data_IF_331014413642
#
_entry.id   IF_331014413642
#
_cell.length_a   1.000
_cell.length_b   1.000
_cell.length_c   1.000
_cell.angle_alpha   90.00
_cell.angle_beta   90.00
_cell.angle_gamma   90.00
#
_symmetry.space_group_name_H-M   'P 1'
#
loop_
_entity.id
_entity.type
_entity.pdbx_description
1 polymer ?
#
# COMPACT_ATOMS: atom_id res chain seq x y z
N UNK A 1 0.72 24.83 14.69
CA UNK A 1 0.15 25.00 15.58
C UNK A 1 -0.01 23.36 16.35
N UNK A 2 0.52 22.80 16.82
CA UNK A 2 0.30 21.44 17.02
C UNK A 2 -0.39 21.25 18.21
N UNK A 3 -1.73 20.78 18.34
CA UNK A 3 -2.38 20.47 19.04
C UNK A 3 -2.32 18.97 19.98
N UNK A 4 -1.12 18.77 20.86
CA UNK A 4 -1.23 17.31 21.46
C UNK A 4 -2.00 17.53 22.52
N UNK A 5 -2.92 16.62 22.65
CA UNK A 5 -4.03 16.48 23.40
C UNK A 5 -3.42 14.83 24.16
N UNK A 6 -2.78 15.88 25.45
CA UNK A 6 -2.62 15.06 26.52
C UNK A 6 -3.53 13.93 26.95
N UNK A 7 -4.17 12.77 26.66
CA UNK A 7 -4.49 11.84 27.41
C UNK A 7 -3.45 11.64 28.64
N UNK A 8 -3.31 11.91 29.98
CA UNK A 8 -2.90 11.33 30.92
C UNK A 8 -4.01 11.27 31.71
N UNK A 9 -3.54 9.86 32.00
CA UNK A 9 -4.93 9.36 33.36
C UNK A 9 -6.29 8.77 32.94
N UNK A 10 -6.16 7.52 33.72
CA UNK A 10 -7.29 6.20 33.28
C UNK A 10 -7.38 5.70 32.46
N UNK A 11 -5.86 4.23 32.14
CA UNK A 11 -6.58 3.05 31.65
C UNK A 11 -5.02 2.31 31.96
N UNK A 12 -5.29 1.27 33.35
CA UNK A 12 -3.97 0.50 33.58
C UNK A 12 -3.80 -0.32 32.40
N UNK A 13 -2.36 -0.42 31.87
CA UNK A 13 -1.23 -1.53 31.74
C UNK A 13 -1.92 -1.97 30.37
N UNK A 14 -2.34 -1.37 29.53
CA UNK A 14 -2.18 -1.27 27.86
C UNK A 14 -1.37 -0.86 26.91
N UNK A 15 -0.36 -1.75 26.44
CA UNK A 15 0.82 -1.65 25.77
C UNK A 15 0.08 -1.62 24.41
N UNK A 16 0.05 -0.02 24.02
CA UNK A 16 -0.49 0.15 22.38
C UNK A 16 -0.38 -0.03 21.01
N UNK A 17 1.07 -0.98 21.28
CA UNK A 17 1.85 -1.55 19.96
C UNK A 17 1.07 -2.93 19.67
N UNK A 18 0.09 -3.51 20.05
CA UNK A 18 -0.41 -4.77 19.88
C UNK A 18 -2.02 -5.04 19.82
N UNK A 19 -2.59 -3.35 19.25
CA UNK A 19 -4.14 -3.50 19.62
C UNK A 19 -4.48 -3.67 17.82
N UNK A 20 -5.07 -4.63 17.54
CA UNK A 20 -5.98 -4.23 16.23
C UNK A 20 -6.83 -3.76 16.04
N UNK A 21 -7.14 -3.03 14.76
CA UNK A 21 -7.69 -1.93 14.33
C UNK A 21 -9.31 -2.14 14.98
N UNK A 22 -9.72 -3.98 14.81
CA UNK A 22 -11.01 -4.68 15.15
C UNK A 22 -11.11 -4.09 16.96
N UNK A 23 -10.12 -4.60 17.58
CA UNK A 23 -10.65 -4.26 18.87
C UNK A 23 -10.74 -2.82 19.37
N UNK A 24 -9.99 -2.21 18.81
CA UNK A 24 -10.36 -0.80 19.09
C UNK A 24 -12.11 -0.20 18.72
N UNK A 25 -12.79 -0.78 17.90
CA UNK A 25 -13.78 -0.71 17.64
C UNK A 25 -15.07 -1.29 18.42
N UNK A 26 -14.36 -2.27 19.18
CA UNK A 26 -15.20 -2.97 19.99
C UNK A 26 -15.67 -2.50 21.21
N UNK A 27 -14.14 -1.37 21.67
CA UNK A 27 -13.83 -0.97 22.79
C UNK A 27 -14.88 0.31 22.90
N UNK A 28 -14.93 0.81 21.33
CA UNK A 28 -15.89 2.18 21.22
C UNK A 28 -16.99 2.01 21.38
N UNK A 29 -17.48 0.68 20.74
CA UNK A 29 -18.78 0.54 20.99
C UNK A 29 -19.23 0.45 22.27
N UNK A 30 -18.42 -0.16 23.31
CA UNK A 30 -18.70 -0.52 24.55
C UNK A 30 -18.89 0.50 25.67
N UNK A 31 -18.04 1.58 25.11
CA UNK A 31 -18.16 2.84 25.75
C UNK A 31 -18.91 3.69 25.76
N UNK A 32 -19.53 3.39 24.25
CA UNK A 32 -21.23 4.06 23.80
C UNK A 32 -22.27 3.41 24.42
N UNK A 33 -22.17 1.40 24.47
CA UNK A 33 -23.56 1.49 25.47
C UNK A 33 -23.62 1.42 26.87
N UNK A 34 -22.54 1.88 27.34
CA UNK A 34 -22.62 2.31 28.96
C UNK A 34 -23.35 3.91 29.39
N UNK A 35 -23.56 4.15 28.56
CA UNK A 35 -24.38 5.81 29.05
C UNK A 35 -26.30 5.42 29.55
N UNK A 36 -26.10 5.28 30.88
CA UNK A 36 -27.00 5.19 31.98
C UNK A 36 -27.33 6.75 31.72
N UNK A 37 -28.63 6.77 31.49
CA UNK A 37 -29.72 8.18 31.58
C UNK A 37 -29.19 9.37 31.70
N UNK A 38 -28.45 9.62 31.38
CA UNK A 38 -28.08 11.00 31.35
C UNK A 38 -27.22 11.21 29.57
N UNK A 39 -28.70 11.81 28.68
CA UNK A 39 -28.37 11.43 27.21
C UNK A 39 -27.49 13.07 26.90
N UNK A 40 -26.00 12.02 26.13
CA UNK A 40 -24.97 12.66 26.04
C UNK A 40 -25.94 13.88 24.70
N UNK A 41 -25.49 15.37 24.51
CA UNK A 41 -25.88 16.37 23.60
C UNK A 41 -25.17 16.15 22.15
N UNK A 42 -26.50 15.66 21.58
CA UNK A 42 -26.57 15.25 20.24
C UNK A 42 -25.77 15.67 19.68
N UNK A 43 -24.68 16.69 19.55
CA UNK A 43 -23.86 17.26 18.87
C UNK A 43 -22.29 16.78 19.07
N UNK A 44 -22.20 16.07 20.09
CA UNK A 44 -21.22 15.82 20.69
C UNK A 44 -20.64 14.09 20.17
N UNK A 45 -21.72 13.50 20.33
CA UNK A 45 -21.99 12.15 19.49
C UNK A 45 -21.51 12.39 17.84
N UNK A 46 -21.73 13.07 17.13
CA UNK A 46 -21.80 13.64 15.45
C UNK A 46 -20.32 14.20 15.77
N UNK A 47 -19.45 14.83 16.66
CA UNK A 47 -18.34 15.44 16.06
C UNK A 47 -17.13 14.22 16.89
N UNK A 48 -17.39 13.39 17.54
CA UNK A 48 -16.66 12.45 18.02
C UNK A 48 -16.83 11.48 17.23
N UNK A 49 -18.45 10.74 16.05
CA UNK A 49 -18.19 9.86 15.39
C UNK A 49 -17.19 10.71 14.09
N UNK A 50 -17.18 11.77 13.60
CA UNK A 50 -16.56 12.44 12.52
C UNK A 50 -14.88 12.21 12.57
N UNK A 51 -14.37 12.34 14.09
CA UNK A 51 -13.56 12.20 14.26
C UNK A 51 -12.60 10.97 14.36
N UNK A 52 -13.58 10.24 14.70
CA UNK A 52 -13.18 8.73 14.14
C UNK A 52 -12.87 8.32 12.71
N UNK A 53 -13.90 8.46 11.90
CA UNK A 53 -13.94 8.28 10.56
C UNK A 53 -12.66 9.06 9.62
N UNK A 54 -12.43 10.34 10.22
CA UNK A 54 -11.17 11.04 9.91
C UNK A 54 -9.66 10.43 9.96
N UNK A 55 -9.80 10.07 11.20
CA UNK A 55 -8.38 9.46 11.30
C UNK A 55 -8.37 7.78 10.90
N UNK A 56 -9.42 7.16 11.00
CA UNK A 56 -9.48 5.76 9.95
C UNK A 56 -9.29 6.21 8.50
N UNK A 57 -9.81 7.29 7.90
CA UNK A 57 -9.26 7.50 6.60
C UNK A 57 -8.00 8.05 6.37
N UNK A 58 -7.79 8.31 7.32
CA UNK A 58 -5.96 8.62 6.94
C UNK A 58 -4.97 7.87 7.85
N UNK A 59 -5.35 6.71 8.38
CA UNK A 59 -4.42 5.70 8.69
C UNK A 59 -4.27 4.81 7.37
N UNK A 60 -5.60 4.73 6.42
CA UNK A 60 -5.50 3.89 5.61
C UNK A 60 -4.71 4.45 4.50
N UNK A 61 -4.61 5.55 4.71
CA UNK A 61 -3.91 6.68 3.47
C UNK A 61 -2.46 6.21 3.35
N UNK A 62 -1.87 5.78 4.91
CA UNK A 62 -0.43 6.64 5.50
C UNK A 62 0.23 4.69 5.11
N UNK A 63 -0.22 3.98 5.51
CA UNK A 63 -0.39 2.83 4.94
C UNK A 63 -0.12 2.26 3.37
N UNK A 64 -0.82 2.83 2.43
CA UNK A 64 -0.52 2.76 0.69
C UNK A 64 0.12 3.11 0.76
N UNK A 65 1.02 4.25 1.25
CA UNK A 65 1.83 5.33 0.76
C UNK A 65 3.63 4.52 1.32
N UNK A 66 3.28 4.21 2.74
CA UNK A 66 4.30 3.46 2.94
C UNK A 66 4.81 2.36 2.32
N UNK A 67 3.70 1.48 1.77
CA UNK A 67 3.96 0.34 1.34
C UNK A 67 4.56 0.84 -0.41
N UNK A 68 3.85 1.15 -1.42
CA UNK A 68 4.90 2.01 -2.12
C UNK A 68 5.85 2.32 -2.52
N UNK A 69 6.40 2.95 -1.14
CA UNK A 69 7.76 3.38 -1.16
C UNK A 69 8.64 2.49 -1.09
N UNK A 70 8.24 1.20 0.19
CA UNK A 70 8.89 -0.24 0.26
C UNK A 70 9.16 -1.19 -1.11
N UNK A 71 7.97 -0.94 -2.10
CA UNK A 71 8.04 -1.79 -3.28
C UNK A 71 8.85 -0.92 -4.08
N UNK A 72 8.86 0.55 -4.55
CA UNK A 72 10.00 1.08 -5.38
C UNK A 72 11.83 0.56 -5.17
N UNK A 73 11.63 0.51 -3.38
CA UNK A 73 12.69 0.91 -3.01
C UNK A 73 13.17 -0.63 -3.23
N UNK A 74 12.73 -1.66 -3.15
CA UNK A 74 12.77 -3.05 -3.74
C UNK A 74 13.23 -3.35 -5.06
N UNK A 75 12.50 -2.67 -6.28
CA UNK A 75 12.83 -2.06 -8.00
C UNK A 75 14.38 -1.93 -7.44
N UNK A 76 14.49 -0.43 -6.88
CA UNK A 76 15.60 -0.18 -7.17
C UNK A 76 16.80 -0.64 -6.73
N UNK A 77 16.69 -1.52 -6.23
CA UNK A 77 18.27 -2.45 -5.43
C UNK A 77 17.88 -3.24 -6.44
N UNK A 78 16.95 -3.84 -6.64
CA UNK A 78 17.14 -5.15 -8.08
C UNK A 78 17.49 -4.81 -9.58
N UNK A 79 17.14 -3.87 -9.99
CA UNK A 79 17.35 -2.90 -10.82
C UNK A 79 19.12 -2.52 -10.59
N UNK A 80 19.59 -2.85 -9.62
CA UNK A 80 20.98 -2.52 -9.92
C UNK A 80 21.70 -0.72 -9.25
N UNK A 81 20.26 -0.37 -8.39
CA UNK A 81 20.09 1.26 -8.65
C UNK A 81 20.32 1.61 -9.41
N UNK A 82 19.42 1.82 -10.14
CA UNK A 82 19.29 2.68 -12.15
C UNK A 82 18.70 3.20 -11.80
N UNK A 83 18.64 4.59 -11.35
CA UNK A 83 17.66 5.75 -11.21
C UNK A 83 16.91 5.42 -12.66
N UNK A 84 17.06 5.36 -14.16
CA UNK A 84 16.63 5.40 -15.12
C UNK A 84 15.81 4.07 -15.58
N UNK A 85 16.13 3.35 -15.47
CA UNK A 85 15.75 1.97 -15.14
C UNK A 85 14.27 1.80 -14.03
N UNK A 86 14.96 2.37 -13.08
CA UNK A 86 13.63 2.31 -11.87
C UNK A 86 12.36 3.79 -12.24
N UNK A 87 12.75 4.44 -12.68
CA UNK A 87 11.58 5.47 -13.36
C UNK A 87 10.97 5.28 -14.17
N UNK A 88 11.48 4.49 -15.36
CA UNK A 88 11.02 3.93 -16.17
C UNK A 88 10.21 2.81 -15.90
N UNK A 89 10.45 1.89 -14.97
CA UNK A 89 9.65 0.81 -14.13
C UNK A 89 7.99 1.49 -13.82
N UNK A 90 8.46 2.16 -12.81
CA UNK A 90 7.71 2.98 -11.49
C UNK A 90 6.61 3.29 -12.43
N UNK A 91 6.71 4.39 -13.42
CA UNK A 91 6.42 4.75 -14.79
C UNK A 91 4.80 3.52 -15.62
N UNK A 92 5.45 2.73 -15.69
CA UNK A 92 5.58 0.98 -16.39
C UNK A 92 4.01 0.68 -15.51
N UNK A 93 4.35 0.39 -14.12
CA UNK A 93 3.59 -0.28 -12.82
C UNK A 93 2.42 0.97 -12.92
N UNK A 94 2.59 2.48 -12.66
CA UNK A 94 1.70 3.01 -12.79
C UNK A 94 0.08 3.19 -13.90
N UNK A 95 0.43 2.78 -14.78
CA UNK A 95 0.11 2.14 -16.01
C UNK A 95 -0.86 0.95 -15.78
N UNK A 96 -0.25 0.11 -15.26
CA UNK A 96 -0.57 -1.39 -14.86
C UNK A 96 -1.22 -1.99 -13.53
N UNK A 97 -1.27 -1.28 -12.81
CA UNK A 97 -1.53 -1.20 -10.68
C UNK A 97 -1.29 0.08 -10.44
N UNK A 98 -1.82 1.16 -10.57
CA UNK A 98 -2.08 2.18 -10.15
C UNK A 98 -2.06 2.31 -8.82
N UNK A 99 -2.73 1.16 -7.91
CA UNK A 99 -2.49 0.93 -6.67
C UNK A 99 -1.17 0.27 -6.08
N UNK A 100 -0.72 0.09 -6.48
CA UNK A 100 0.54 -0.97 -6.13
C UNK A 100 -0.01 -2.16 -5.36
N UNK A 101 -1.20 -2.25 -5.55
CA UNK A 101 -1.74 -3.70 -4.98
C UNK A 101 -1.21 -4.97 -5.19
N UNK A 102 -0.72 -5.47 -4.81
CA UNK A 102 0.17 -6.80 -4.40
C UNK A 102 -0.69 -7.96 -4.47
N UNK A 103 -2.15 -7.86 -4.63
CA UNK A 103 -3.21 -8.62 -4.43
C UNK A 103 -4.08 -7.92 -5.72
N UNK A 104 -3.62 -7.27 -6.74
CA UNK A 104 -4.83 -7.22 -7.82
C UNK A 104 -4.33 -7.84 -8.92
N UNK A 105 -5.95 -8.26 -9.42
CA UNK A 105 -6.10 -9.10 -10.54
C UNK A 105 -6.98 -8.49 -11.32
N UNK A 106 -6.72 -8.48 -12.53
CA UNK A 106 -7.64 -8.29 -14.19
C UNK A 106 -7.49 -9.59 -14.54
N UNK A 107 -8.82 -10.19 -15.08
CA UNK A 107 -9.01 -11.56 -15.55
C UNK A 107 -7.82 -12.54 -15.21
N UNK A 108 -6.78 -12.88 -16.02
CA UNK A 108 -6.05 -13.85 -15.99
C UNK A 108 -4.68 -13.43 -15.38
N UNK A 109 -4.43 -12.01 -15.23
CA UNK A 109 -3.33 -11.24 -14.58
C UNK A 109 -3.41 -10.72 -13.21
N UNK A 110 -2.14 -10.67 -12.51
CA UNK A 110 -2.12 -10.85 -10.87
C UNK A 110 -0.62 -9.73 -10.63
N UNK A 111 -0.71 -9.21 -9.53
CA UNK A 111 0.01 -8.66 -8.83
C UNK A 111 0.20 -7.81 -9.10
N UNK A 112 1.96 -6.98 -8.78
CA UNK A 112 1.97 -5.37 -9.03
C UNK A 112 2.74 -5.37 -10.71
N UNK A 113 2.86 -6.48 -11.14
CA UNK A 113 3.63 -6.47 -12.09
C UNK A 113 2.36 -6.38 -13.58
N UNK A 114 1.10 -6.91 -13.05
CA UNK A 114 0.10 -7.44 -13.88
C UNK A 114 0.38 -8.69 -14.96
N UNK A 115 0.93 -9.63 -14.26
CA UNK A 115 1.76 -10.99 -15.05
C UNK A 115 0.57 -11.91 -15.52
N UNK A 116 0.52 -12.41 -16.76
CA UNK A 116 -0.06 -13.56 -16.75
C UNK A 116 0.68 -14.89 -15.98
N UNK A 117 0.74 -15.05 -14.88
CA UNK A 117 0.85 -16.15 -13.90
C UNK A 117 0.13 -16.83 -12.61
N UNK A 118 0.24 -17.47 -12.47
CA UNK A 118 -0.77 -17.85 -11.34
C UNK A 118 0.20 -18.07 -10.15
N UNK A 119 1.63 -17.86 -9.84
CA UNK A 119 2.51 -18.16 -9.33
C UNK A 119 2.53 -16.62 -8.34
N UNK A 120 2.04 -15.17 -9.09
CA UNK A 120 1.94 -14.00 -8.69
C UNK A 120 0.49 -13.77 -7.75
N UNK A 121 -0.16 -15.06 -7.93
CA UNK A 121 -1.05 -14.91 -7.05
C UNK A 121 -1.26 -15.21 -5.03
N UNK A 122 0.03 -15.66 -5.44
CA UNK A 122 0.30 -16.25 -3.57
C UNK A 122 1.68 -15.91 -3.99
N UNK A 123 2.56 -15.30 -4.39
CA UNK A 123 3.89 -14.33 -4.27
C UNK A 123 3.66 -13.01 -3.16
N UNK A 124 5.21 -13.01 -2.50
CA UNK A 124 5.11 -12.05 -1.73
C UNK A 124 5.26 -10.90 -2.85
N UNK A 125 5.50 -9.74 -1.90
CA UNK A 125 6.09 -8.68 -2.72
C UNK A 125 7.41 -8.58 -3.60
N UNK A 126 8.45 -8.71 -2.93
CA UNK A 126 10.12 -9.44 -3.16
C UNK A 126 9.72 -10.50 -4.51
N UNK A 127 8.95 -11.59 -4.13
CA UNK A 127 9.16 -12.36 -5.22
C UNK A 127 8.70 -11.93 -6.47
N UNK A 128 7.31 -11.02 -6.73
CA UNK A 128 6.61 -10.58 -7.58
C UNK A 128 7.44 -9.58 -8.26
N UNK A 129 8.64 -8.56 -7.85
CA UNK A 129 9.64 -7.63 -7.82
C UNK A 129 10.24 -8.93 -8.69
N UNK A 130 11.04 -9.92 -8.03
CA UNK A 130 11.69 -10.79 -8.96
C UNK A 130 11.22 -11.62 -10.13
N UNK A 131 10.21 -11.79 -10.20
CA UNK A 131 9.45 -12.39 -11.18
C UNK A 131 9.85 -11.45 -12.56
N UNK A 132 9.17 -9.93 -12.27
CA UNK A 132 8.93 -8.97 -13.10
C UNK A 132 10.35 -8.55 -14.05
N UNK A 133 11.46 -8.72 -12.90
CA UNK A 133 12.63 -8.27 -13.01
C UNK A 133 13.02 -9.50 -14.62
N UNK A 134 13.17 -10.77 -13.99
CA UNK A 134 13.42 -11.67 -14.87
C UNK A 134 12.71 -11.71 -16.01
N UNK A 135 11.02 -11.14 -15.91
CA UNK A 135 10.21 -11.07 -16.85
C UNK A 135 10.66 -10.41 -18.08
N UNK A 136 11.28 -9.08 -17.70
CA UNK A 136 11.38 -7.92 -18.39
C UNK A 136 12.98 -8.51 -18.95
N UNK A 137 14.07 -8.73 -18.34
CA UNK A 137 15.19 -9.12 -18.72
C UNK A 137 15.24 -10.41 -19.91
N UNK A 138 13.96 -11.15 -19.81
CA UNK A 138 13.47 -12.09 -21.41
C UNK A 138 13.19 -11.42 -22.18
N UNK A 139 11.69 -10.59 -22.50
CA UNK A 139 11.53 -10.10 -23.68
C UNK A 139 11.82 -8.47 -24.05
N UNK A 140 12.74 -8.13 -23.43
CA UNK A 140 13.43 -6.43 -23.56
C UNK A 140 14.51 -6.56 -23.66
N UNK A 141 15.14 -7.44 -22.71
CA UNK A 141 16.40 -7.67 -22.67
C UNK A 141 17.24 -6.91 -21.52
N UNK A 142 18.61 -6.69 -21.80
CA UNK A 142 18.93 -5.58 -20.49
C UNK A 142 19.73 -4.31 -21.91
N UNK A 143 19.70 -3.18 -20.73
CA UNK A 143 20.28 -2.00 -21.28
C UNK A 143 22.14 -2.63 -21.45
N UNK A 144 23.16 -1.09 -21.59
CA UNK A 144 24.30 -1.47 -21.84
C UNK A 144 24.91 -1.31 -20.21
N UNK A 145 24.30 -1.68 -19.27
CA UNK A 145 25.35 -1.74 -18.06
C UNK A 145 24.51 -3.39 -17.73
N UNK A 146 23.68 -4.17 -18.18
CA UNK A 146 23.19 -5.12 -17.69
C UNK A 146 22.23 -5.43 -16.95
N UNK A 147 21.59 -4.18 -16.63
CA UNK A 147 20.31 -3.89 -16.28
C UNK A 147 18.92 -4.67 -17.11
N UNK A 148 17.86 -5.03 -16.13
CA UNK A 148 16.69 -5.04 -16.77
C UNK A 148 16.14 -3.55 -17.73
N UNK A 149 15.94 -3.87 -18.79
CA UNK A 149 15.38 -2.68 -19.93
C UNK A 149 14.38 -2.19 -19.75
N UNK A 150 13.58 -1.90 -18.63
CA UNK A 150 12.38 -1.08 -17.88
C UNK A 150 12.06 -0.03 -18.75
N UNK A 151 13.31 0.58 -19.39
CA UNK A 151 12.57 1.84 -20.33
C UNK A 151 12.28 1.15 -21.73
N UNK A 152 12.54 0.08 -22.43
CA UNK A 152 12.10 -0.81 -23.29
C UNK A 152 10.84 -0.87 -23.27
N UNK A 153 10.57 -1.55 -22.04
CA UNK A 153 9.08 -2.25 -21.83
C UNK A 153 8.32 -0.63 -21.58
N UNK A 154 8.84 0.49 -21.26
CA UNK A 154 7.84 1.35 -21.00
C UNK A 154 7.35 1.81 -22.53
N UNK A 155 8.42 1.92 -22.94
CA UNK A 155 8.47 2.41 -24.57
C UNK A 155 7.41 1.29 -24.93
N UNK A 156 7.61 0.72 -25.23
CA UNK A 156 6.39 -0.71 -26.14
C UNK A 156 4.73 -0.61 -24.99
N UNK A 157 4.55 -0.55 -24.31
CA UNK A 157 3.55 -0.12 -23.08
C UNK A 157 2.79 0.96 -23.50
N UNK A 158 3.71 2.33 -24.13
CA UNK A 158 3.30 3.59 -24.73
C UNK A 158 2.83 3.33 -25.94
N UNK A 159 3.07 2.51 -26.60
CA UNK A 159 3.36 2.15 -28.55
C UNK A 159 1.77 1.14 -28.67
N UNK A 160 1.80 0.28 -27.49
CA UNK A 160 0.87 -0.91 -27.79
C UNK A 160 0.17 -1.02 -26.59
N UNK A 161 -0.27 -0.21 -25.67
CA UNK A 161 -1.03 -0.48 -24.42
C UNK A 161 -0.64 -1.55 -23.92
N UNK A 162 0.37 -1.99 -24.28
CA UNK A 162 0.41 -3.49 -23.40
C UNK A 162 2.26 -3.57 -23.12
N UNK A 163 2.54 -4.92 -22.21
CA UNK A 163 4.09 -4.97 -22.33
C UNK A 163 4.02 -6.96 -21.37
#
# INVERSE_FOLDING_TARGET
MIFVVRFNRFVGGLHWNSVRPSDAISYLLNVFSWGGRGGFPKNLVTQVTMIVIINLLTINNSFAVENKNIYKQEYYKQLDYSVDQTNCLVALIHQENRTWNIKAKNGSHYGLPQGKSEYLRTATYTQQITWHIKYLKARYGVDRFGVANACGALSHWLMKGWH
#
